data_IF_109879418740
#
_entry.id   IF_109879418740
#
_cell.length_a   1.000
_cell.length_b   1.000
_cell.length_c   1.000
_cell.angle_alpha   90.00
_cell.angle_beta   90.00
_cell.angle_gamma   90.00
#
_symmetry.space_group_name_H-M   'P 1'
#
loop_
_entity.id
_entity.type
_entity.pdbx_description
1 polymer ?
#
# COMPACT_ATOMS: atom_id res chain seq x y z
N UNK A 1 -9.39 -18.36 20.29
CA UNK A 1 -8.13 -18.41 19.54
C UNK A 1 -8.49 -17.77 18.05
N UNK A 2 -8.36 -16.39 17.88
CA UNK A 2 -7.99 -15.62 16.84
C UNK A 2 -7.03 -16.40 16.53
N UNK A 3 -6.96 -17.03 14.86
CA UNK A 3 -5.27 -17.09 14.07
C UNK A 3 -5.54 -15.93 13.52
N UNK A 4 -5.26 -14.68 13.64
CA UNK A 4 -5.59 -13.49 12.89
C UNK A 4 -5.69 -12.51 13.83
N UNK A 5 -4.59 -12.23 15.12
CA UNK A 5 -4.46 -11.24 15.92
C UNK A 5 -4.39 -10.37 15.78
N UNK A 6 -3.74 -9.48 14.58
CA UNK A 6 -3.77 -8.29 13.78
C UNK A 6 -4.44 -7.78 13.00
N UNK A 7 -5.55 -8.94 12.24
CA UNK A 7 -6.70 -8.52 11.38
C UNK A 7 -6.50 -8.28 10.21
N UNK A 8 -5.26 -8.25 9.36
CA UNK A 8 -5.07 -8.12 8.35
C UNK A 8 -5.51 -9.38 6.89
N UNK A 9 -6.27 -10.38 7.93
CA UNK A 9 -6.67 -11.44 6.69
C UNK A 9 -5.56 -12.17 6.59
N UNK A 10 -4.66 -12.17 7.08
CA UNK A 10 -3.94 -13.37 6.94
C UNK A 10 -3.79 -14.13 8.36
N UNK A 11 -3.04 -15.70 8.57
CA UNK A 11 -3.45 -16.22 9.61
C UNK A 11 -1.98 -16.15 10.39
N UNK A 12 -2.30 -15.84 11.71
CA UNK A 12 -1.28 -15.79 12.61
C UNK A 12 0.04 -16.83 12.23
N UNK A 13 -0.08 -17.65 11.70
CA UNK A 13 1.30 -18.59 11.69
C UNK A 13 1.88 -18.45 10.08
N UNK A 14 1.38 -17.43 9.85
CA UNK A 14 1.58 -17.61 8.20
C UNK A 14 2.44 -15.98 8.61
N UNK A 15 1.74 -15.57 9.28
CA UNK A 15 2.73 -14.15 9.82
C UNK A 15 3.87 -13.86 10.43
N UNK A 16 3.90 -15.15 11.47
CA UNK A 16 5.33 -15.58 12.35
C UNK A 16 6.33 -16.11 11.29
N UNK A 17 6.07 -16.58 10.52
CA UNK A 17 7.17 -17.16 9.72
C UNK A 17 7.70 -17.04 8.43
N UNK A 18 6.46 -15.16 7.87
CA UNK A 18 6.55 -15.26 6.35
C UNK A 18 8.32 -14.25 5.95
N UNK A 19 8.11 -13.90 7.68
CA UNK A 19 9.77 -12.82 7.63
C UNK A 19 9.51 -11.14 7.12
N UNK A 20 7.44 -11.31 6.58
CA UNK A 20 7.80 -9.47 6.14
C UNK A 20 6.82 -8.76 7.42
N UNK A 21 7.99 -7.59 7.53
CA UNK A 21 7.56 -6.82 8.59
C UNK A 21 6.79 -6.17 8.68
N UNK A 22 5.09 -6.21 7.46
CA UNK A 22 4.34 -4.95 6.91
C UNK A 22 2.98 -5.94 7.45
N UNK A 23 3.13 -7.52 7.66
CA UNK A 23 1.99 -8.74 8.41
C UNK A 23 2.22 -9.13 9.87
N UNK A 24 2.71 -7.85 11.09
CA UNK A 24 3.55 -8.42 11.63
C UNK A 24 2.59 -8.33 13.04
N UNK A 25 1.96 -9.61 13.54
CA UNK A 25 0.84 -9.51 14.75
C UNK A 25 1.33 -8.98 15.54
N UNK A 26 2.65 -8.23 16.03
CA UNK A 26 2.67 -7.80 17.09
C UNK A 26 3.14 -6.62 17.02
N UNK A 27 2.66 -5.25 15.73
CA UNK A 27 2.91 -4.43 15.10
C UNK A 27 1.99 -3.59 14.33
N UNK A 28 0.51 -3.27 15.13
CA UNK A 28 -0.82 -3.92 14.39
C UNK A 28 -1.21 -2.26 13.35
N UNK A 29 -0.75 -0.95 12.98
CA UNK A 29 -0.90 -0.43 12.68
C UNK A 29 1.27 0.04 11.74
N UNK A 30 1.59 -1.23 11.44
CA UNK A 30 3.25 -1.26 10.96
C UNK A 30 4.20 0.23 10.88
N UNK A 31 3.51 0.83 11.70
CA UNK A 31 4.80 2.08 11.88
C UNK A 31 6.04 1.54 12.70
N UNK A 32 6.09 0.49 12.72
CA UNK A 32 8.05 0.29 13.19
C UNK A 32 7.68 0.05 14.99
N UNK A 33 6.68 0.70 15.68
CA UNK A 33 6.76 0.45 17.14
C UNK A 33 6.07 -0.57 17.50
N UNK A 34 6.45 -1.77 18.01
CA UNK A 34 5.46 -2.88 18.22
C UNK A 34 4.54 -2.54 19.43
N UNK A 35 3.28 -2.96 19.25
CA UNK A 35 2.24 -2.33 19.88
C UNK A 35 2.62 -2.89 21.82
N UNK A 36 3.58 -3.35 22.02
CA UNK A 36 3.83 -3.59 23.58
C UNK A 36 4.64 -2.34 24.00
N UNK A 37 4.58 -1.35 23.33
CA UNK A 37 5.23 -0.05 23.71
C UNK A 37 4.75 1.09 23.05
N UNK A 38 3.86 0.96 21.82
CA UNK A 38 3.50 1.58 21.60
C UNK A 38 2.00 2.53 22.29
N UNK A 39 1.87 3.34 22.24
CA UNK A 39 0.86 4.31 22.69
C UNK A 39 -0.62 4.78 21.53
N UNK A 40 -0.68 4.22 20.86
CA UNK A 40 -1.53 4.73 19.32
C UNK A 40 -1.69 3.49 18.73
N UNK A 41 -2.13 2.28 18.92
CA UNK A 41 -1.31 0.56 18.48
C UNK A 41 -2.46 0.64 16.43
N UNK A 42 -3.86 1.85 16.78
CA UNK A 42 -4.03 1.95 15.28
C UNK A 42 -3.85 3.32 14.78
N UNK A 43 -2.76 4.07 15.00
CA UNK A 43 -2.27 5.08 14.74
C UNK A 43 -3.48 6.09 14.23
N UNK A 44 -4.46 6.37 14.94
CA UNK A 44 -6.01 6.81 14.64
C UNK A 44 -5.75 8.50 15.12
N UNK A 45 -4.62 8.51 15.77
CA UNK A 45 -4.34 9.93 17.20
C UNK A 45 -4.79 10.08 18.57
N UNK A 46 -5.69 8.96 18.71
CA UNK A 46 -6.18 8.72 19.98
C UNK A 46 -5.26 7.86 20.29
N UNK A 47 -4.63 7.89 21.68
CA UNK A 47 -3.95 6.88 22.46
C UNK A 47 -4.86 5.88 23.47
N UNK A 48 -4.41 4.95 23.28
CA UNK A 48 -4.61 3.34 23.23
C UNK A 48 -5.29 3.65 24.84
N UNK A 49 -5.51 4.78 25.67
CA UNK A 49 -6.39 4.64 26.99
C UNK A 49 -7.54 5.42 26.74
N UNK A 50 -7.58 6.94 25.90
CA UNK A 50 -8.99 7.54 25.27
C UNK A 50 -9.43 6.81 24.21
N UNK A 51 -8.83 5.56 23.39
CA UNK A 51 -9.60 5.19 22.24
C UNK A 51 -10.71 3.71 23.07
N UNK A 52 -11.55 4.30 23.00
CA UNK A 52 -12.93 3.52 23.59
C UNK A 52 -14.29 4.01 22.88
N UNK A 53 -14.72 2.95 22.37
CA UNK A 53 -16.22 3.33 22.36
C UNK A 53 -17.00 3.83 22.99
N UNK A 54 -18.39 4.51 23.08
CA UNK A 54 -19.32 4.78 24.07
C UNK A 54 -20.25 3.83 24.53
N UNK A 55 -20.13 2.31 24.28
CA UNK A 55 -20.21 1.31 24.93
C UNK A 55 -19.18 0.52 25.93
N UNK A 56 -18.61 1.02 25.98
CA UNK A 56 -16.55 0.73 26.53
C UNK A 56 -16.21 -0.43 26.03
N UNK A 57 -16.19 -0.83 24.82
CA UNK A 57 -15.01 -1.67 24.42
C UNK A 57 -13.92 -0.46 23.68
N UNK A 58 -13.06 -1.21 23.71
CA UNK A 58 -11.98 -0.89 23.11
C UNK A 58 -11.96 -0.32 21.72
N UNK A 59 -11.69 0.62 20.91
CA UNK A 59 -11.90 1.09 19.43
C UNK A 59 -10.37 0.66 18.32
N UNK A 60 -9.31 0.05 19.45
CA UNK A 60 -7.70 0.26 19.02
C UNK A 60 -7.35 -0.80 17.73
N UNK A 61 -8.36 -0.50 16.92
CA UNK A 61 -8.43 -1.27 15.63
C UNK A 61 -9.77 -0.87 14.77
N UNK A 62 -9.58 0.57 14.58
CA UNK A 62 -10.73 1.30 13.80
C UNK A 62 -10.02 2.34 13.33
N UNK A 63 -9.25 2.47 12.57
CA UNK A 63 -7.64 3.66 12.17
C UNK A 63 -8.56 4.90 11.94
N UNK A 64 -10.03 5.16 11.37
CA UNK A 64 -9.94 5.89 11.10
C UNK A 64 -11.42 6.50 11.94
N UNK A 65 -12.02 5.45 12.62
CA UNK A 65 -13.06 5.63 14.03
C UNK A 65 -14.69 5.77 13.21
N UNK A 66 -14.65 5.36 11.87
CA UNK A 66 -15.92 4.82 11.94
C UNK A 66 -16.66 3.89 12.22
N UNK A 67 -16.27 3.01 12.74
CA UNK A 67 -16.86 2.35 13.33
C UNK A 67 -16.92 1.00 12.72
N UNK A 68 -16.57 0.57 11.96
CA UNK A 68 -15.89 -0.86 11.31
C UNK A 68 -14.72 -1.12 12.05
N UNK A 69 -13.90 -2.26 12.02
CA UNK A 69 -12.80 -2.75 12.35
C UNK A 69 -12.15 -2.97 11.20
N UNK A 70 -10.66 -2.68 11.89
CA UNK A 70 -9.95 -3.07 10.39
C UNK A 70 -10.24 -4.45 9.67
N UNK A 71 -9.87 -5.48 10.19
CA UNK A 71 -9.52 -6.66 9.87
C UNK A 71 -11.71 -6.95 9.03
N UNK A 72 -12.53 -6.25 8.68
CA UNK A 72 -13.37 -5.91 8.24
C UNK A 72 -14.10 -4.66 7.63
N UNK A 73 -13.12 -3.82 7.57
CA UNK A 73 -12.91 -2.48 6.74
C UNK A 73 -11.59 -2.84 5.61
N UNK A 74 -12.25 -2.24 4.18
CA UNK A 74 -11.51 -1.92 3.45
C UNK A 74 -10.39 -1.10 2.97
N UNK A 75 -10.60 0.04 3.59
CA UNK A 75 -10.51 1.50 3.60
C UNK A 75 -9.84 1.86 5.15
N UNK A 76 -8.60 1.39 6.22
CA UNK A 76 -8.65 1.88 7.37
C UNK A 76 -8.39 2.71 7.25
N UNK A 77 -7.81 4.41 7.12
CA UNK A 77 -7.97 5.51 6.74
C UNK A 77 -8.76 6.31 6.32
N UNK A 78 -9.71 5.71 5.61
CA UNK A 78 -10.82 6.80 5.12
C UNK A 78 -10.16 7.65 4.19
N UNK A 79 -9.02 7.23 2.73
CA UNK A 79 -8.42 8.02 2.24
C UNK A 79 -8.70 7.78 0.95
N UNK A 80 -10.01 7.00 0.34
CA UNK A 80 -10.41 6.59 -0.81
C UNK A 80 -9.37 5.39 -1.60
N UNK A 81 -8.45 5.12 -0.68
CA UNK A 81 -7.18 4.25 -1.34
C UNK A 81 -7.59 3.00 -0.49
N UNK A 82 -7.73 1.92 -1.03
CA UNK A 82 -8.06 0.11 -0.57
C UNK A 82 -7.03 0.00 0.71
N UNK A 83 -7.15 -0.96 1.57
CA UNK A 83 -5.50 -1.51 2.33
C UNK A 83 -4.89 -1.82 1.19
N UNK A 84 -5.52 -2.85 0.50
CA UNK A 84 -5.42 -3.91 -0.80
C UNK A 84 -4.42 -2.98 -1.72
N UNK A 85 -4.18 -2.08 -1.68
CA UNK A 85 -3.62 -0.91 -2.57
C UNK A 85 -2.34 0.07 -1.73
N UNK A 86 -2.54 -0.45 -0.08
CA UNK A 86 -1.53 0.51 0.62
C UNK A 86 -0.08 -0.28 1.20
N UNK A 87 0.59 0.33 1.16
CA UNK A 87 2.32 -0.50 1.46
C UNK A 87 2.22 -0.77 2.71
N UNK A 88 1.38 -0.75 3.53
CA UNK A 88 1.33 -0.85 5.26
C UNK A 88 0.02 -1.63 5.73
N UNK A 89 -1.22 -1.31 4.69
CA UNK A 89 -2.87 -1.66 4.71
C UNK A 89 -3.33 -0.50 5.92
N UNK A 90 -2.94 0.32 6.22
CA UNK A 90 -3.31 0.92 7.66
C UNK A 90 -2.97 2.32 7.59
N UNK A 91 -1.87 2.94 7.08
CA UNK A 91 -1.41 4.47 6.82
C UNK A 91 -1.21 5.27 5.38
N UNK A 92 -2.29 5.21 4.58
CA UNK A 92 -2.64 6.37 3.79
C UNK A 92 -1.20 5.78 2.34
N UNK A 93 -0.40 4.96 2.32
CA UNK A 93 0.89 4.69 1.71
C UNK A 93 0.46 4.05 0.37
N UNK A 94 0.36 4.61 -0.85
CA UNK A 94 -0.14 4.11 -1.95
C UNK A 94 1.14 3.18 -2.47
N UNK A 95 0.70 1.74 -2.73
CA UNK A 95 1.56 0.96 -3.22
C UNK A 95 2.42 0.63 -4.49
N UNK A 96 2.37 1.76 -5.28
CA UNK A 96 2.41 1.97 -6.36
C UNK A 96 3.06 2.94 -7.18
N UNK A 97 4.40 2.74 -7.80
CA UNK A 97 5.17 4.13 -8.26
C UNK A 97 6.61 2.80 -8.63
N UNK A 98 5.67 3.02 -10.03
CA UNK A 98 6.25 2.10 -11.53
C UNK A 98 7.69 2.69 -11.89
N UNK A 99 7.97 4.00 -11.91
CA UNK A 99 9.47 4.30 -12.44
C UNK A 99 10.72 4.21 -11.56
N UNK A 100 9.96 4.17 -9.72
CA UNK A 100 10.75 4.15 -8.66
C UNK A 100 11.81 5.58 -8.52
N UNK A 101 11.00 6.13 -8.92
CA UNK A 101 11.36 7.95 -8.63
C UNK A 101 10.89 8.28 -7.02
N UNK A 102 10.22 7.79 -6.67
CA UNK A 102 9.65 8.23 -5.25
C UNK A 102 8.40 8.76 -4.82
N UNK A 103 7.74 8.93 -5.89
CA UNK A 103 6.29 9.29 -6.10
C UNK A 103 5.83 8.08 -6.50
N UNK A 104 4.44 8.03 -5.55
CA UNK A 104 3.14 7.29 -6.00
C UNK A 104 2.48 7.97 -7.43
N UNK A 105 2.22 6.59 -8.01
CA UNK A 105 1.54 6.97 -9.09
C UNK A 105 0.68 7.60 -9.16
N UNK A 106 0.00 7.74 -7.86
CA UNK A 106 -1.39 8.48 -7.50
C UNK A 106 -0.87 10.40 -7.28
N UNK A 107 -0.11 10.63 -7.31
CA UNK A 107 0.67 11.33 -6.95
C UNK A 107 1.57 11.83 -8.52
N UNK A 108 2.37 10.82 -8.86
CA UNK A 108 3.01 11.20 -9.82
C UNK A 108 2.05 11.91 -11.24
N UNK A 109 2.56 12.34 -11.92
CA UNK A 109 1.96 12.43 -13.46
C UNK A 109 3.08 12.37 -14.98
N UNK A 110 3.59 11.12 -14.61
CA UNK A 110 4.81 10.51 -15.62
C UNK A 110 5.10 9.42 -14.86
N UNK A 111 3.97 8.34 -14.62
CA UNK A 111 4.10 7.44 -14.06
C UNK A 111 5.37 6.23 -14.70
N UNK A 112 5.85 6.16 -15.86
CA UNK A 112 6.40 5.88 -16.33
C UNK A 112 7.71 6.36 -16.49
N UNK A 113 7.97 7.09 -16.51
CA UNK A 113 9.28 8.48 -16.74
C UNK A 113 9.81 8.24 -17.59
N UNK A 114 8.80 8.31 -19.06
CA UNK A 114 9.20 8.36 -20.42
C UNK A 114 9.26 10.17 -21.16
N UNK A 115 9.29 11.15 -20.26
CA UNK A 115 8.96 12.43 -20.55
C UNK A 115 7.57 12.53 -20.84
N UNK A 116 5.97 11.83 -20.89
CA UNK A 116 4.76 12.29 -21.16
C UNK A 116 4.20 12.07 -20.38
N UNK A 117 3.51 13.03 -19.77
CA UNK A 117 2.34 12.70 -18.63
C UNK A 117 1.24 12.13 -19.08
N UNK A 118 1.02 11.10 -18.01
CA UNK A 118 -0.18 10.52 -17.86
C UNK A 118 -1.50 10.71 -18.40
N UNK A 119 -1.79 12.51 -18.40
CA UNK A 119 -3.05 12.82 -18.78
C UNK A 119 -2.73 12.43 -19.95
N UNK A 120 -1.77 12.99 -20.52
CA UNK A 120 -1.78 12.98 -22.19
C UNK A 120 -1.55 11.53 -22.90
N UNK A 121 -1.07 10.93 -21.80
CA UNK A 121 -1.09 9.48 -22.85
C UNK A 121 -2.67 8.61 -22.66
N UNK A 122 -3.33 8.93 -21.55
CA UNK A 122 -4.85 8.26 -21.18
C UNK A 122 -5.62 9.06 -22.30
N UNK A 123 -5.32 10.25 -23.15
CA UNK A 123 -6.09 11.06 -23.97
C UNK A 123 -5.78 11.00 -25.01
N UNK A 124 -4.83 10.71 -25.72
CA UNK A 124 -4.46 11.10 -27.09
C UNK A 124 -4.73 9.70 -27.92
N UNK A 125 -5.02 8.35 -27.40
CA UNK A 125 -5.16 7.62 -28.32
C UNK A 125 -4.66 6.67 -28.83
N UNK A 126 -3.25 6.78 -28.39
CA UNK A 126 -2.07 6.25 -29.14
C UNK A 126 -1.62 5.29 -28.25
N UNK A 127 -2.00 3.85 -28.53
CA UNK A 127 -0.96 2.25 -27.74
C UNK A 127 0.40 2.37 -27.76
N UNK A 128 0.76 3.43 -28.01
CA UNK A 128 2.12 3.46 -27.95
C UNK A 128 3.13 4.28 -26.96
N UNK A 129 2.59 4.35 -26.46
CA UNK A 129 2.44 6.02 -25.18
C UNK A 129 1.31 5.55 -24.05
N UNK A 130 1.51 4.30 -23.36
CA UNK A 130 0.94 3.94 -22.45
C UNK A 130 1.22 4.54 -21.14
N UNK A 131 0.72 4.80 -20.10
CA UNK A 131 0.94 5.10 -18.72
C UNK A 131 1.78 4.24 -18.11
N UNK A 132 2.65 2.86 -18.77
CA UNK A 132 3.40 2.23 -17.90
C UNK A 132 4.25 1.45 -19.10
N UNK A 133 4.79 2.00 -20.23
CA UNK A 133 5.65 1.99 -21.62
C UNK A 133 6.70 2.79 -21.59
N UNK A 134 8.00 2.83 -21.13
CA UNK A 134 8.58 3.37 -20.31
C UNK A 134 9.46 3.74 -22.11
N UNK A 135 9.54 2.87 -22.88
CA UNK A 135 10.38 3.07 -24.07
C UNK A 135 9.14 3.43 -25.52
N UNK A 136 7.91 3.27 -25.31
CA UNK A 136 7.02 3.43 -26.01
C UNK A 136 7.10 2.97 -27.11
N UNK A 137 7.30 1.59 -27.00
CA UNK A 137 6.69 0.17 -27.99
C UNK A 137 5.55 -0.06 -28.36
N UNK A 138 4.92 0.24 -26.79
CA UNK A 138 3.48 -0.38 -26.64
C UNK A 138 3.01 -1.32 -26.05
N UNK A 139 4.09 -2.28 -25.57
CA UNK A 139 3.90 -3.37 -24.60
C UNK A 139 4.41 -2.63 -23.24
N UNK A 140 3.42 -3.03 -22.13
CA UNK A 140 3.10 -2.43 -20.61
C UNK A 140 4.94 -3.08 -20.67
N UNK A 141 5.47 -2.31 -19.35
CA UNK A 141 6.55 -2.45 -19.08
C UNK A 141 6.65 -3.72 -18.20
N UNK A 142 5.70 -4.14 -17.48
CA UNK A 142 5.66 -6.05 -16.68
C UNK A 142 5.32 -6.60 -18.05
N UNK A 143 5.11 -6.41 -18.80
CA UNK A 143 4.87 -7.64 -20.38
C UNK A 143 6.57 -7.36 -21.15
N UNK A 144 6.74 -6.53 -21.02
CA UNK A 144 8.23 -5.88 -21.60
C UNK A 144 9.60 -6.97 -21.38
N UNK A 145 10.01 -7.44 -21.80
CA UNK A 145 11.71 -7.95 -21.29
C UNK A 145 12.77 -7.18 -21.41
N UNK A 146 12.32 -6.10 -21.71
CA UNK A 146 13.57 -4.60 -22.34
C UNK A 146 13.06 -3.49 -22.62
N UNK A 147 12.19 -2.87 -20.97
CA UNK A 147 11.33 -1.87 -20.96
C UNK A 147 11.77 -0.59 -20.96
N UNK A 148 13.09 -0.11 -20.92
CA UNK A 148 14.00 0.84 -21.43
C UNK A 148 14.77 1.00 -22.67
N UNK A 149 14.71 0.19 -23.42
CA UNK A 149 15.12 -0.56 -24.69
C UNK A 149 16.35 -0.45 -24.85
N UNK A 150 17.24 -0.01 -23.30
CA UNK A 150 18.93 0.22 -23.98
C UNK A 150 19.57 -1.41 -24.86
N UNK A 151 18.72 -2.24 -24.75
CA UNK A 151 19.66 -3.45 -25.42
C UNK A 151 19.61 -4.62 -24.33
N UNK A 152 19.72 -4.34 -22.89
CA UNK A 152 19.77 -4.97 -21.63
C UNK A 152 18.40 -5.90 -21.29
N UNK A 153 18.25 -7.00 -21.13
CA UNK A 153 16.74 -7.38 -20.56
C UNK A 153 16.92 -7.04 -19.20
N UNK A 154 15.34 -6.82 -19.05
CA UNK A 154 15.30 -6.31 -17.23
C UNK A 154 15.75 -7.44 -16.29
N UNK A 155 15.68 -8.74 -16.74
CA UNK A 155 16.32 -9.67 -16.13
C UNK A 155 17.74 -9.57 -15.54
N UNK A 156 18.25 -8.49 -16.05
CA UNK A 156 19.89 -8.57 -16.18
C UNK A 156 20.15 -6.86 -15.36
N UNK A 157 19.22 -6.50 -15.24
CA UNK A 157 19.70 -5.31 -14.94
C UNK A 157 19.21 -5.21 -13.32
N UNK A 158 19.84 -3.78 -12.70
CA UNK A 158 20.20 -3.98 -11.19
C UNK A 158 19.39 -2.32 -10.25
#
# INVERSE_FOLDING_TARGET
MDNDDDGDGIDDREEVNDGDPNTNIYDHDNDGISDNVDMDIDNDGIDNHNDVYENGSSAMRDHDNDGLNDGVDDDDDNDDILDVDEFDGATGSYRYDHDNDGLDDKSDTDDDNDGLSDWYESNDGNDLTGQFDHDNDGMDDHLDDDDDNDGILDEFEN
#
